data_IF_500070228213
#
_entry.id   IF_500070228213
#
_cell.length_a   1.000
_cell.length_b   1.000
_cell.length_c   1.000
_cell.angle_alpha   90.00
_cell.angle_beta   90.00
_cell.angle_gamma   90.00
#
_symmetry.space_group_name_H-M   'P 1'
#
loop_
_entity.id
_entity.type
_entity.pdbx_description
1 polymer ?
#
# COMPACT_ATOMS: atom_id res chain seq x y z
N UNK A 1 4.00 -29.47 4.67
CA UNK A 1 2.78 -29.23 4.60
C UNK A 1 2.36 -27.96 5.56
N UNK A 2 3.41 -27.09 6.18
CA UNK A 2 2.62 -25.79 6.41
C UNK A 2 3.25 -24.98 5.65
N UNK A 3 3.76 -25.11 4.41
CA UNK A 3 4.44 -24.08 3.16
C UNK A 3 3.05 -23.32 2.25
N UNK A 4 2.30 -24.17 2.35
CA UNK A 4 1.13 -23.43 1.93
C UNK A 4 0.22 -22.68 2.67
N UNK A 5 -0.18 -23.20 3.78
CA UNK A 5 -0.77 -21.70 4.60
C UNK A 5 0.36 -20.40 5.09
N UNK A 6 1.65 -20.81 4.96
CA UNK A 6 2.81 -19.72 5.15
C UNK A 6 2.81 -18.74 3.90
N UNK A 7 2.55 -19.47 2.41
CA UNK A 7 2.58 -18.37 0.98
C UNK A 7 1.31 -17.07 1.27
N UNK A 8 0.16 -18.39 1.52
CA UNK A 8 -1.43 -17.69 1.67
C UNK A 8 -1.47 -16.61 2.25
N UNK A 9 -0.49 -16.31 3.99
CA UNK A 9 -0.50 -15.79 4.52
C UNK A 9 0.21 -14.38 4.19
N UNK A 10 1.56 -14.23 3.50
CA UNK A 10 2.28 -13.57 2.77
C UNK A 10 1.14 -12.79 1.71
N UNK A 11 0.26 -13.73 0.78
CA UNK A 11 -0.58 -12.89 -0.25
C UNK A 11 -1.52 -12.17 0.37
N UNK A 12 -2.44 -12.44 1.44
CA UNK A 12 -2.90 -11.86 2.18
C UNK A 12 -2.34 -10.90 3.14
N UNK A 13 -1.04 -10.76 3.82
CA UNK A 13 -0.48 -9.24 3.80
C UNK A 13 0.35 -8.50 3.30
N UNK A 14 -0.09 -8.95 1.90
CA UNK A 14 0.79 -7.62 1.04
C UNK A 14 -0.12 -7.13 -0.01
N UNK A 15 -1.36 -7.78 0.11
CA UNK A 15 -2.50 -6.56 -0.41
C UNK A 15 -2.99 -5.52 0.63
N UNK A 16 -3.89 -4.27 -0.23
CA UNK A 16 -4.12 -3.15 0.25
C UNK A 16 -5.52 -2.83 0.66
N UNK A 17 -5.61 -2.34 2.20
CA UNK A 17 -7.26 -1.98 2.37
C UNK A 17 -7.70 -1.10 1.65
N UNK A 18 -9.18 -0.64 1.69
CA UNK A 18 -9.70 0.06 0.97
C UNK A 18 -9.81 1.70 1.19
N UNK A 19 -9.58 1.59 2.73
CA UNK A 19 -9.28 2.42 3.46
C UNK A 19 -7.67 3.56 3.07
N UNK A 20 -6.74 2.68 2.94
CA UNK A 20 -5.37 3.13 2.33
C UNK A 20 -5.34 3.50 1.27
N UNK A 21 -6.07 2.68 0.22
CA UNK A 21 -6.63 3.34 -1.50
C UNK A 21 -6.98 4.96 -1.35
N UNK A 22 -8.36 4.62 -0.58
CA UNK A 22 -8.98 6.18 -0.52
C UNK A 22 -7.88 7.09 0.07
N UNK A 23 -7.59 7.13 1.29
CA UNK A 23 -5.88 8.01 1.68
C UNK A 23 -5.09 8.39 0.56
N UNK A 24 -4.58 7.29 -0.26
CA UNK A 24 -3.44 7.41 -1.51
C UNK A 24 -4.35 8.35 -2.40
N UNK A 25 -5.02 8.16 -2.80
CA UNK A 25 -6.08 9.37 -4.09
C UNK A 25 -6.40 10.73 -3.19
N UNK A 26 -6.95 10.74 -1.93
CA UNK A 26 -7.00 11.57 -1.28
C UNK A 26 -5.74 13.08 -0.94
N UNK A 27 -4.04 12.26 -1.10
CA UNK A 27 -3.46 12.88 -1.22
C UNK A 27 -2.65 12.96 -2.38
N UNK A 28 -3.03 12.74 -3.45
CA UNK A 28 -2.78 12.50 -4.99
C UNK A 28 -3.31 13.62 -5.50
N UNK A 29 -4.75 13.97 -5.35
CA UNK A 29 -5.57 14.16 -6.29
C UNK A 29 -6.25 15.54 -4.83
N UNK A 30 -5.52 16.37 -3.97
CA UNK A 30 -6.27 17.49 -3.75
C UNK A 30 -6.62 18.76 -4.12
N UNK A 31 -7.56 19.35 -3.58
CA UNK A 31 -8.62 20.28 -4.54
C UNK A 31 -7.42 21.57 -5.38
N UNK A 32 -7.85 21.88 -6.11
CA UNK A 32 -6.93 22.84 -6.60
C UNK A 32 -7.86 24.42 -6.87
N UNK A 33 -7.37 25.55 -6.99
CA UNK A 33 -8.26 26.73 -7.29
C UNK A 33 -8.88 26.84 -8.75
N UNK A 34 -8.58 25.76 -9.97
CA UNK A 34 -8.46 26.33 -11.34
C UNK A 34 -9.73 26.82 -11.66
N UNK A 35 -11.04 26.32 -10.91
CA UNK A 35 -12.12 26.90 -11.03
C UNK A 35 -12.22 28.15 -10.19
N UNK A 36 -11.99 28.38 -9.42
CA UNK A 36 -12.00 29.50 -9.04
C UNK A 36 -11.26 30.75 -9.65
N UNK A 37 -10.44 30.88 -10.27
CA UNK A 37 -9.29 31.27 -10.81
C UNK A 37 -9.83 31.61 -12.24
N UNK A 38 -10.44 30.45 -13.00
CA UNK A 38 -10.85 30.84 -14.37
C UNK A 38 -12.18 30.95 -14.03
N UNK A 39 -13.01 31.74 -13.21
CA UNK A 39 -14.21 32.17 -13.33
C UNK A 39 -15.44 31.86 -13.50
N UNK A 40 -15.86 30.18 -13.00
CA UNK A 40 -17.01 30.20 -12.83
C UNK A 40 -17.89 30.20 -11.62
N UNK A 41 -18.58 31.38 -11.25
CA UNK A 41 -19.80 31.82 -10.53
C UNK A 41 -20.60 31.05 -10.70
N UNK A 42 -20.85 30.19 -9.92
CA UNK A 42 -22.40 29.25 -10.61
C UNK A 42 -23.22 30.28 -10.80
N UNK A 43 -23.62 30.93 -12.20
CA UNK A 43 -25.21 30.93 -12.56
C UNK A 43 -25.83 29.37 -12.94
N UNK A 44 -26.19 29.26 -11.59
CA UNK A 44 -27.21 27.95 -11.17
C UNK A 44 -28.19 27.83 -11.94
N UNK A 45 -28.40 28.01 -13.46
CA UNK A 45 -29.53 28.18 -14.28
C UNK A 45 -28.83 27.73 -15.62
N UNK A 46 -29.45 26.36 -16.16
CA UNK A 46 -29.28 26.13 -17.37
C UNK A 46 -28.29 24.86 -17.86
N UNK A 47 -29.10 23.83 -17.90
CA UNK A 47 -28.51 22.77 -19.47
C UNK A 47 -27.68 21.57 -18.78
N UNK A 48 -27.91 19.71 -18.37
CA UNK A 48 -27.63 18.74 -18.01
C UNK A 48 -26.87 18.57 -19.75
N UNK A 49 -26.28 18.03 -19.79
CA UNK A 49 -25.26 17.40 -21.25
C UNK A 49 -24.61 18.34 -22.13
N UNK A 50 -23.45 18.01 -22.19
CA UNK A 50 -22.28 18.52 -22.82
C UNK A 50 -20.83 18.36 -22.16
N UNK A 51 -20.45 17.73 -23.09
CA UNK A 51 -18.72 17.06 -22.52
C UNK A 51 -17.79 18.96 -21.78
N UNK A 52 -18.09 19.22 -20.78
CA UNK A 52 -17.32 20.68 -20.16
C UNK A 52 -16.03 20.92 -20.29
N UNK A 53 -15.26 20.66 -21.18
CA UNK A 53 -13.62 20.72 -20.87
C UNK A 53 -13.26 21.32 -19.96
N UNK A 54 -12.24 19.98 -18.93
CA UNK A 54 -11.85 20.54 -17.90
C UNK A 54 -11.25 21.42 -18.15
N UNK A 55 -11.29 22.28 -17.04
CA UNK A 55 -10.64 23.08 -17.01
C UNK A 55 -9.40 23.83 -15.91
N UNK A 56 -9.00 22.33 -15.01
CA UNK A 56 -7.65 22.25 -14.97
C UNK A 56 -6.69 21.49 -16.03
N UNK A 57 -5.73 22.00 -16.07
CA UNK A 57 -4.59 21.42 -16.96
C UNK A 57 -3.63 20.40 -16.56
N UNK A 58 -3.93 20.20 -15.21
CA UNK A 58 -3.42 19.12 -14.24
C UNK A 58 -2.23 20.19 -13.11
N UNK A 59 -1.75 19.62 -12.22
CA UNK A 59 -0.64 20.21 -11.49
C UNK A 59 0.43 19.33 -11.44
N UNK A 60 1.90 20.07 -11.61
CA UNK A 60 2.72 19.11 -10.59
C UNK A 60 2.74 18.98 -9.76
N UNK A 61 3.19 17.67 -8.80
CA UNK A 61 2.95 17.80 -7.37
C UNK A 61 4.15 16.69 -7.00
N UNK A 62 4.50 16.75 -5.30
CA UNK A 62 5.06 15.46 -5.07
C UNK A 62 4.78 15.15 -3.53
N UNK A 63 5.21 13.90 -3.37
CA UNK A 63 4.86 12.99 -1.87
C UNK A 63 6.07 12.79 -1.81
N UNK A 64 6.75 13.00 -0.11
CA UNK A 64 7.81 12.41 0.07
C UNK A 64 7.59 10.68 0.06
N UNK A 65 8.35 10.02 -0.32
CA UNK A 65 7.98 8.50 -0.16
C UNK A 65 7.90 7.67 1.09
N UNK A 66 8.62 8.08 2.06
CA UNK A 66 8.90 8.22 3.76
C UNK A 66 7.77 8.06 4.10
N UNK A 67 7.18 9.57 3.86
CA UNK A 67 5.82 9.94 4.57
C UNK A 67 4.48 9.16 4.46
N UNK A 68 4.39 9.16 3.01
CA UNK A 68 3.54 8.07 1.90
C UNK A 68 3.63 7.01 2.40
N UNK A 69 5.13 6.09 2.02
CA UNK A 69 4.30 4.43 2.98
C UNK A 69 4.62 4.70 4.48
N UNK A 70 5.12 4.98 5.36
CA UNK A 70 4.73 5.55 7.01
C UNK A 70 3.17 5.79 7.18
N UNK A 71 2.68 6.64 6.72
CA UNK A 71 0.89 7.14 6.68
C UNK A 71 0.27 6.38 6.18
N UNK A 72 0.78 5.25 5.09
CA UNK A 72 -0.34 4.54 4.38
C UNK A 72 -0.38 3.13 5.14
N UNK A 73 0.96 2.66 5.37
CA UNK A 73 1.46 1.23 5.98
C UNK A 73 1.58 0.19 4.53
N UNK A 74 1.77 0.77 3.34
CA UNK A 74 2.10 0.28 2.16
C UNK A 74 3.29 -0.02 2.08
N UNK A 75 4.11 -0.62 1.19
CA UNK A 75 5.75 -0.34 0.52
C UNK A 75 6.07 0.31 -0.48
N UNK A 76 7.23 0.67 -1.10
CA UNK A 76 7.03 1.85 -1.76
C UNK A 76 6.71 1.08 -2.95
N UNK A 77 7.08 0.07 -3.22
CA UNK A 77 6.57 -0.42 -4.58
C UNK A 77 5.10 -0.94 -5.08
N UNK A 78 4.43 -1.06 -3.88
CA UNK A 78 3.52 -1.40 -3.75
C UNK A 78 2.33 0.03 -4.25
N UNK A 79 2.78 0.97 -3.75
CA UNK A 79 2.50 2.51 -3.71
C UNK A 79 2.52 3.18 -5.20
N UNK A 80 4.19 2.45 -5.72
CA UNK A 80 4.35 3.35 -7.19
C UNK A 80 3.63 2.41 -8.07
N UNK A 81 3.11 0.69 -7.73
CA UNK A 81 1.98 -0.01 -8.66
C UNK A 81 0.66 0.75 -8.47
N UNK A 82 0.14 1.52 -7.60
CA UNK A 82 -0.89 1.86 -7.64
C UNK A 82 -0.80 3.10 -8.50
N UNK A 83 0.61 3.78 -8.13
CA UNK A 83 0.23 5.25 -9.93
C UNK A 83 0.12 4.96 -11.04
N UNK A 84 0.69 3.59 -10.96
CA UNK A 84 1.14 3.39 -12.11
C UNK A 84 -0.48 2.79 -12.73
N UNK A 85 -0.69 2.45 -11.81
CA UNK A 85 -2.21 2.12 -12.48
C UNK A 85 -3.33 2.93 -12.72
N UNK A 86 -3.20 4.08 -11.60
CA UNK A 86 -3.40 5.68 -12.92
C UNK A 86 -3.28 6.05 -13.85
N UNK A 87 -2.18 5.81 -14.21
CA UNK A 87 -1.29 6.56 -15.50
C UNK A 87 -1.79 5.33 -16.55
N UNK A 88 -1.96 4.08 -16.39
CA UNK A 88 -2.55 3.22 -17.22
C UNK A 88 -3.83 3.44 -17.67
N UNK A 89 -4.91 4.09 -16.88
CA UNK A 89 -5.93 3.95 -16.95
C UNK A 89 -6.65 4.73 -18.13
N UNK A 90 -7.39 4.48 -18.80
CA UNK A 90 -7.67 4.95 -20.04
C UNK A 90 -8.15 7.02 -20.36
N UNK A 91 -8.58 6.92 -18.78
CA UNK A 91 -8.90 8.62 -18.31
C UNK A 91 -7.54 9.22 -18.18
N UNK A 92 -6.27 8.69 -18.13
CA UNK A 92 -5.19 9.31 -18.09
C UNK A 92 -5.21 10.41 -16.82
N UNK A 93 -5.50 9.77 -15.31
CA UNK A 93 -5.60 10.68 -14.17
C UNK A 93 -4.59 11.30 -13.92
N UNK A 94 -3.29 10.49 -13.94
CA UNK A 94 -1.95 10.76 -13.50
C UNK A 94 -1.11 10.37 -14.41
N UNK A 95 -0.08 11.20 -14.45
CA UNK A 95 1.31 11.17 -15.64
C UNK A 95 2.49 11.17 -14.30
N UNK A 96 3.39 10.05 -14.56
CA UNK A 96 4.11 9.50 -13.51
C UNK A 96 5.61 10.32 -13.80
N UNK A 97 6.55 10.81 -13.21
CA UNK A 97 8.03 11.47 -13.36
C UNK A 97 8.53 10.70 -12.91
N UNK A 98 9.79 10.58 -13.00
CA UNK A 98 10.86 10.25 -12.23
C UNK A 98 11.12 11.05 -10.93
N UNK A 99 11.49 9.48 -9.86
CA UNK A 99 11.12 10.04 -8.85
C UNK A 99 12.49 11.34 -8.68
N UNK A 100 11.66 12.26 -7.54
CA UNK A 100 13.03 13.50 -7.48
C UNK A 100 12.95 13.96 -5.94
N UNK A 101 14.11 14.67 -5.58
CA UNK A 101 14.22 15.51 -4.28
C UNK A 101 13.36 16.61 -4.43
N UNK A 102 12.28 16.62 -3.74
CA UNK A 102 11.26 17.52 -3.53
C UNK A 102 11.29 18.59 -2.87
N UNK A 103 12.05 18.53 -1.24
CA UNK A 103 12.44 19.95 -0.86
C UNK A 103 13.19 20.56 -0.64
N UNK A 104 13.55 21.84 -1.14
CA UNK A 104 14.89 22.46 -0.60
C UNK A 104 15.07 23.22 0.96
N UNK A 105 15.91 23.07 1.40
CA UNK A 105 16.56 23.53 2.87
C UNK A 105 17.64 24.64 2.14
N UNK A 106 17.70 26.27 2.18
CA UNK A 106 18.44 27.07 2.38
C UNK A 106 18.67 26.96 3.82
N UNK A 107 20.12 27.49 3.96
CA UNK A 107 21.01 28.29 4.69
C UNK A 107 21.57 29.38 5.02
N UNK A 108 21.50 30.35 5.17
CA UNK A 108 22.47 31.64 4.78
C UNK A 108 23.06 31.91 6.02
N UNK A 109 24.49 32.01 6.17
CA UNK A 109 25.43 32.21 7.28
C UNK A 109 25.30 33.92 7.56
N UNK A 110 24.94 34.15 6.36
CA UNK A 110 24.66 36.25 7.26
C UNK A 110 23.34 36.38 7.38
N UNK A 111 22.06 35.21 7.34
CA UNK A 111 20.89 35.39 8.60
C UNK A 111 19.70 36.02 7.35
N UNK A 112 18.84 36.93 7.80
CA UNK A 112 17.92 36.85 6.68
C UNK A 112 18.23 38.04 6.05
N UNK A 113 19.22 38.76 6.06
CA UNK A 113 19.89 40.24 5.26
C UNK A 113 20.44 39.52 3.83
N UNK A 114 21.09 38.41 3.89
CA UNK A 114 21.54 37.54 3.24
C UNK A 114 20.68 37.45 2.22
N UNK A 115 19.71 36.05 3.11
CA UNK A 115 18.65 35.58 2.31
C UNK A 115 17.89 36.67 1.21
N UNK A 116 17.22 37.79 2.09
CA UNK A 116 16.76 38.64 1.36
C UNK A 116 17.17 39.54 0.01
N UNK A 117 18.96 39.45 -0.02
CA UNK A 117 19.82 40.10 -0.82
C UNK A 117 19.78 38.51 -2.04
N UNK A 118 19.95 37.68 -1.61
CA UNK A 118 19.89 36.27 -3.03
C UNK A 118 18.27 36.13 -3.56
N UNK A 119 17.59 37.04 -2.69
CA UNK A 119 16.35 37.11 -3.52
C UNK A 119 15.97 37.74 -4.36
N UNK A 120 16.47 38.88 -4.45
CA UNK A 120 16.98 39.71 -5.55
C UNK A 120 17.10 39.04 -6.93
N UNK A 121 18.38 38.23 -6.59
CA UNK A 121 18.85 37.94 -8.38
C UNK A 121 18.38 35.96 -8.57
N UNK A 122 17.02 35.47 -7.71
CA UNK A 122 16.84 34.31 -7.68
C UNK A 122 14.79 34.08 -7.71
N UNK A 123 14.87 34.36 -8.99
CA UNK A 123 12.99 34.60 -8.76
C UNK A 123 12.08 33.34 -8.13
N UNK A 124 12.56 32.13 -8.33
CA UNK A 124 11.89 31.28 -7.25
C UNK A 124 12.12 31.52 -5.36
N UNK A 125 13.38 31.82 -5.01
CA UNK A 125 13.71 32.46 -3.72
C UNK A 125 12.71 33.52 -3.64
N UNK A 126 12.44 34.56 -4.41
CA UNK A 126 11.48 35.80 -4.42
C UNK A 126 10.38 35.33 -4.04
N UNK A 127 9.42 34.49 -4.77
CA UNK A 127 8.47 34.28 -4.67
C UNK A 127 8.03 33.62 -3.38
N UNK A 128 9.01 32.75 -3.25
CA UNK A 128 8.92 32.05 -1.77
C UNK A 128 8.64 32.42 -0.76
N UNK A 129 9.89 33.77 -0.87
CA UNK A 129 9.51 34.44 0.58
C UNK A 129 8.41 35.45 0.53
N UNK A 130 8.10 35.55 -0.68
CA UNK A 130 6.73 36.94 -0.66
C UNK A 130 5.66 36.03 -0.02
N UNK A 131 5.49 35.20 -0.38
CA UNK A 131 4.51 34.19 0.02
C UNK A 131 4.57 34.21 1.36
N UNK A 132 5.78 33.83 2.29
CA UNK A 132 6.02 33.42 3.61
C UNK A 132 5.33 34.82 4.29
N UNK A 133 5.37 36.32 3.94
CA UNK A 133 5.23 37.28 4.16
C UNK A 133 3.90 37.90 4.12
N UNK A 134 3.35 36.95 3.22
CA UNK A 134 1.41 37.09 2.90
C UNK A 134 1.06 36.22 4.23
N UNK A 135 1.50 35.38 4.67
CA UNK A 135 0.87 34.60 5.10
C UNK A 135 1.73 34.89 7.31
N UNK A 136 2.07 36.01 7.18
CA UNK A 136 2.73 37.04 8.30
C UNK A 136 4.30 36.21 9.05
N UNK A 137 4.59 35.36 8.41
CA UNK A 137 6.52 34.57 8.35
C UNK A 137 7.17 35.65 8.17
N UNK A 138 8.30 36.06 8.93
CA UNK A 138 9.92 36.15 8.55
C UNK A 138 10.63 35.60 8.70
N UNK A 139 11.46 34.51 7.66
CA UNK A 139 12.00 33.62 8.33
C UNK A 139 13.72 34.42 8.40
N UNK A 140 14.08 33.49 9.82
CA UNK A 140 15.24 34.28 10.14
C UNK A 140 16.30 33.07 9.79
N UNK A 141 16.86 33.07 8.54
CA UNK A 141 18.16 32.96 7.91
C UNK A 141 18.33 31.43 7.46
N UNK A 142 17.10 30.65 7.51
CA UNK A 142 17.00 29.13 6.90
C UNK A 142 15.95 29.07 6.48
N UNK A 143 15.51 28.93 5.95
CA UNK A 143 13.95 28.44 4.65
C UNK A 143 13.95 27.07 4.29
N UNK A 144 12.85 26.54 3.71
CA UNK A 144 12.35 25.16 3.99
C UNK A 144 11.22 25.17 2.98
N UNK A 145 11.13 24.52 1.86
CA UNK A 145 9.95 24.28 0.95
C UNK A 145 9.74 23.82 -0.03
N UNK A 146 8.81 23.20 -0.92
CA UNK A 146 8.72 22.44 -1.52
C UNK A 146 8.97 22.83 -2.95
N UNK A 147 9.65 22.46 -3.67
CA UNK A 147 10.43 23.09 -4.62
C UNK A 147 9.15 22.26 -6.16
N UNK A 148 8.68 21.45 -5.92
CA UNK A 148 7.58 20.98 -6.92
C UNK A 148 6.54 21.95 -6.89
N UNK A 149 5.71 21.80 -5.75
CA UNK A 149 4.73 23.31 -5.38
C UNK A 149 5.02 24.33 -5.64
N UNK A 150 6.15 25.00 -5.72
CA UNK A 150 6.69 25.81 -5.97
C UNK A 150 6.88 26.33 -7.73
N UNK A 151 7.51 25.29 -8.29
CA UNK A 151 7.71 25.07 -9.60
C UNK A 151 6.47 25.47 -10.48
N UNK A 152 5.05 24.76 -10.28
CA UNK A 152 3.94 24.11 -10.78
C UNK A 152 3.55 25.86 -10.84
N UNK A 153 3.77 26.72 -9.52
CA UNK A 153 2.97 27.83 -9.19
C UNK A 153 3.63 28.75 -9.76
N UNK A 154 4.50 28.93 -10.20
CA UNK A 154 5.23 29.71 -11.40
C UNK A 154 5.27 29.42 -12.70
N UNK A 155 4.45 28.24 -13.10
CA UNK A 155 4.73 27.72 -14.55
C UNK A 155 6.03 27.24 -15.05
N UNK A 156 6.63 27.19 -14.08
CA UNK A 156 8.31 26.36 -14.61
C UNK A 156 8.71 24.83 -13.90
N UNK A 157 9.48 24.47 -15.04
CA UNK A 157 9.89 23.38 -14.66
C UNK A 157 10.96 23.28 -13.73
N UNK A 158 10.78 22.05 -12.55
CA UNK A 158 11.16 21.88 -11.43
C UNK A 158 13.18 21.60 -11.82
N UNK A 159 13.59 21.26 -12.42
CA UNK A 159 14.82 21.31 -13.09
C UNK A 159 15.54 22.76 -12.99
N UNK A 160 14.92 23.82 -13.67
CA UNK A 160 14.98 24.85 -14.06
C UNK A 160 15.31 25.55 -12.81
N UNK A 161 14.19 25.31 -11.90
CA UNK A 161 13.84 26.31 -10.31
C UNK A 161 15.53 25.30 -9.30
N UNK A 162 15.30 23.94 -9.77
CA UNK A 162 16.78 23.28 -8.91
C UNK A 162 18.19 24.17 -9.36
N UNK A 163 18.06 24.30 -10.88
CA UNK A 163 19.86 25.18 -10.93
C UNK A 163 19.59 26.65 -10.62
N UNK A 164 18.48 27.07 -10.31
CA UNK A 164 18.55 28.35 -10.22
C UNK A 164 19.18 28.90 -9.01
N UNK A 165 18.15 28.02 -7.66
CA UNK A 165 18.43 27.81 -6.32
C UNK A 165 20.34 27.50 -6.17
N UNK A 166 20.82 26.15 -7.13
CA UNK A 166 21.68 25.89 -6.28
C UNK A 166 23.02 26.66 -7.05
N UNK A 167 22.94 28.05 -8.28
CA UNK A 167 23.38 29.38 -8.22
C UNK A 167 23.54 29.66 -7.22
N UNK A 168 22.51 29.95 -5.82
CA UNK A 168 22.46 30.89 -5.36
C UNK A 168 24.20 30.81 -4.22
N UNK A 169 24.78 29.42 -4.33
CA UNK A 169 25.82 28.94 -3.42
C UNK A 169 27.15 29.59 -4.23
N UNK A 170 27.06 30.51 -5.30
CA UNK A 170 28.34 31.52 -5.54
C UNK A 170 27.96 32.68 -6.13
N UNK A 171 28.75 33.34 -5.81
CA UNK A 171 28.76 34.95 -6.09
C UNK A 171 29.16 35.17 -7.36
N UNK A 172 28.43 35.21 -7.95
CA UNK A 172 28.36 35.89 -9.78
C UNK A 172 29.05 37.35 -9.89
N UNK A 173 29.30 37.81 -8.64
CA UNK A 173 29.59 39.46 -8.35
C UNK A 173 30.53 39.88 -8.20
N UNK A 174 31.27 39.01 -7.57
CA UNK A 174 33.35 38.85 -6.50
C UNK A 174 33.50 38.01 -7.20
N UNK A 175 33.77 37.66 -8.43
CA UNK A 175 34.92 37.02 -9.03
C UNK A 175 35.18 35.16 -8.99
N UNK A 176 33.80 34.97 -8.59
CA UNK A 176 33.92 33.04 -8.24
C UNK A 176 34.25 32.98 -6.70
N UNK A 177 33.74 33.10 -5.67
CA UNK A 177 33.67 32.84 -4.13
C UNK A 177 32.14 32.29 -3.90
N UNK A 178 32.48 31.24 -2.96
CA UNK A 178 31.29 30.45 -1.89
C UNK A 178 30.45 31.82 -1.74
N UNK A 179 28.76 31.82 -1.40
CA UNK A 179 28.34 32.66 -1.02
C UNK A 179 28.14 33.07 0.44
N UNK A 180 28.36 31.55 0.90
CA UNK A 180 28.03 31.07 2.03
C UNK A 180 26.36 31.15 2.40
N UNK A 181 25.60 30.84 1.20
CA UNK A 181 24.51 29.95 1.20
C UNK A 181 24.55 28.70 0.64
N UNK A 182 23.87 28.28 1.56
CA UNK A 182 23.88 26.19 1.50
C UNK A 182 22.35 25.98 1.30
N UNK A 183 22.62 25.08 -0.15
CA UNK A 183 21.17 24.68 -0.62
C UNK A 183 20.96 23.14 -0.76
N UNK A 184 20.52 22.67 0.21
CA UNK A 184 20.31 21.36 -0.18
C UNK A 184 18.94 20.81 -0.44
N UNK A 185 18.96 19.68 -1.48
CA UNK A 185 17.81 18.72 -1.55
C UNK A 185 17.64 17.56 -0.33
N UNK A 186 16.71 17.64 -0.35
CA UNK A 186 15.95 16.56 0.46
C UNK A 186 14.81 15.62 -0.01
N UNK A 187 14.30 15.05 0.81
CA UNK A 187 13.44 14.13 0.85
C UNK A 187 12.86 13.80 -0.66
N UNK A 188 13.66 12.56 -1.15
CA UNK A 188 13.13 11.64 -2.23
C UNK A 188 11.78 11.39 -2.43
N UNK A 189 10.81 11.68 -3.38
CA UNK A 189 9.56 12.14 -3.55
C UNK A 189 8.89 10.98 -4.74
N UNK A 190 7.49 10.99 -4.51
CA UNK A 190 7.21 10.63 -5.67
C UNK A 190 6.64 11.41 -6.43
N UNK A 191 6.86 11.40 -8.08
CA UNK A 191 6.77 13.11 -8.79
C UNK A 191 5.54 12.57 -9.77
N UNK A 192 5.00 13.49 -9.82
CA UNK A 192 3.75 13.54 -10.94
C UNK A 192 2.98 14.34 -11.53
N UNK A 193 2.12 14.62 -12.19
CA UNK A 193 1.25 15.55 -13.00
C UNK A 193 -0.26 14.94 -12.54
N UNK A 194 -0.74 15.42 -11.94
CA UNK A 194 -2.32 14.95 -11.36
C UNK A 194 -3.28 16.35 -11.55
N UNK A 195 -4.83 15.44 -12.16
CA UNK A 195 -5.93 17.22 -12.13
C UNK A 195 -6.12 17.11 -10.52
N UNK A 196 -6.30 18.40 -10.48
CA UNK A 196 -6.83 18.87 -9.07
C UNK A 196 -8.94 19.37 -8.59
N UNK A 197 -9.81 19.03 -9.96
CA UNK A 197 -10.77 19.43 -10.02
C UNK A 197 -11.52 18.21 -9.91
N UNK A 198 -11.10 17.26 -9.73
CA UNK A 198 -11.88 15.75 -9.38
C UNK A 198 -13.17 16.40 -8.28
N UNK A 199 -14.27 15.78 -8.71
CA UNK A 199 -15.68 15.50 -7.64
C UNK A 199 -15.49 14.36 -7.37
N UNK A 200 -16.49 14.38 -6.09
CA UNK A 200 -16.25 13.29 -5.21
C UNK A 200 -16.80 12.01 -5.79
N UNK A 201 -17.69 12.15 -7.32
CA UNK A 201 -18.10 10.85 -7.30
C UNK A 201 -16.78 9.98 -8.05
N UNK A 202 -15.86 10.87 -9.22
CA UNK A 202 -14.93 10.46 -10.27
C UNK A 202 -13.80 10.08 -8.85
N UNK A 203 -13.35 10.44 -7.64
CA UNK A 203 -12.94 10.32 -6.76
C UNK A 203 -13.45 8.84 -6.18
N UNK A 204 -14.27 8.54 -5.90
CA UNK A 204 -14.71 7.43 -5.11
C UNK A 204 -14.58 6.05 -6.54
N UNK A 205 -14.98 6.22 -7.77
CA UNK A 205 -14.78 5.56 -8.79
C UNK A 205 -13.41 5.41 -9.05
N UNK A 206 -12.40 6.34 -8.99
CA UNK A 206 -11.10 5.87 -8.91
C UNK A 206 -10.96 5.14 -7.93
N UNK A 207 -10.75 5.56 -6.75
CA UNK A 207 -10.97 4.36 -5.49
C UNK A 207 -11.38 3.59 -5.58
N UNK A 208 -12.46 2.54 -6.34
CA UNK A 208 -12.96 1.76 -6.89
C UNK A 208 -12.28 0.63 -7.46
N UNK A 209 -11.45 1.46 -8.56
CA UNK A 209 -11.06 1.11 -9.81
C UNK A 209 -9.69 0.27 -9.15
N UNK A 210 -9.11 1.31 -8.27
CA UNK A 210 -7.96 1.01 -7.62
C UNK A 210 -7.99 -0.41 -6.80
N UNK A 211 -8.91 -0.29 -5.95
CA UNK A 211 -9.66 -1.23 -4.96
C UNK A 211 -9.61 -2.83 -5.73
N UNK A 212 -10.48 -2.12 -6.58
CA UNK A 212 -11.03 -4.12 -7.64
C UNK A 212 -9.21 -4.62 -7.87
N UNK A 213 -8.25 -3.97 -8.67
CA UNK A 213 -7.64 -3.62 -8.97
C UNK A 213 -6.14 -4.62 -7.95
N UNK A 214 -6.45 -3.87 -6.60
CA UNK A 214 -5.94 -5.18 -5.65
C UNK A 214 -6.26 -6.38 -5.57
N UNK A 215 -7.73 -6.14 -5.39
CA UNK A 215 -8.78 -7.25 -5.14
C UNK A 215 -8.37 -8.63 -5.87
N UNK A 216 -8.19 -8.34 -7.33
CA UNK A 216 -7.90 -8.89 -8.60
C UNK A 216 -6.78 -9.78 -8.45
N UNK A 217 -5.38 -9.07 -8.10
CA UNK A 217 -4.52 -9.71 -7.70
C UNK A 217 -4.27 -10.09 -6.81
N UNK A 218 -4.98 -10.15 -5.59
CA UNK A 218 -4.97 -10.89 -4.49
C UNK A 218 -5.54 -12.65 -5.00
N UNK A 219 -7.08 -12.21 -5.32
CA UNK A 219 -7.59 -13.25 -6.15
C UNK A 219 -6.40 -14.31 -7.07
N UNK A 220 -5.81 -13.76 -8.04
CA UNK A 220 -5.28 -14.25 -9.10
C UNK A 220 -3.37 -14.82 -8.03
N UNK A 221 -3.38 -14.32 -7.12
CA UNK A 221 -2.38 -15.07 -6.27
C UNK A 221 -2.47 -16.30 -6.11
N UNK A 222 -3.87 -15.91 -5.07
CA UNK A 222 -4.56 -17.22 -4.55
C UNK A 222 -4.18 -18.37 -5.05
N UNK A 223 -5.63 -18.36 -6.63
CA UNK A 223 -5.57 -19.23 -7.64
C UNK A 223 -4.30 -19.72 -8.10
N UNK A 224 -3.35 -18.75 -8.44
CA UNK A 224 -2.02 -19.51 -8.87
C UNK A 224 -1.37 -20.06 -7.62
N UNK A 225 -1.34 -20.13 -6.32
CA UNK A 225 -0.78 -20.54 -5.20
C UNK A 225 -1.76 -22.34 -5.27
N UNK A 226 -2.63 -22.03 -5.07
CA UNK A 226 -3.84 -22.99 -5.18
C UNK A 226 -3.65 -24.24 -6.28
N UNK A 227 -3.65 -23.62 -7.61
CA UNK A 227 -2.76 -24.52 -8.74
C UNK A 227 -2.05 -25.25 -8.83
N UNK A 228 -0.65 -24.13 -7.83
CA UNK A 228 0.90 -24.62 -8.06
C UNK A 228 0.55 -25.52 -6.90
N UNK A 229 0.05 -25.50 -6.00
CA UNK A 229 0.27 -26.99 -4.97
C UNK A 229 -0.70 -28.00 -5.17
N UNK A 230 -1.91 -27.96 -6.01
CA UNK A 230 -2.40 -29.02 -6.83
C UNK A 230 -1.64 -29.90 -8.02
N UNK A 231 -1.03 -29.30 -8.13
CA UNK A 231 0.09 -29.82 -9.29
C UNK A 231 0.89 -30.54 -8.82
N UNK A 232 1.49 -30.06 -7.37
CA UNK A 232 2.56 -30.52 -6.95
C UNK A 232 2.02 -31.89 -6.11
N UNK A 233 0.98 -31.82 -5.40
CA UNK A 233 0.53 -32.92 -4.68
C UNK A 233 -0.56 -34.16 -6.02
N UNK A 234 -0.55 -33.58 -6.70
CA UNK A 234 -1.03 -35.00 -7.65
C UNK A 234 0.19 -35.86 -7.94
N UNK A 235 1.09 -35.37 -7.83
CA UNK A 235 2.05 -36.01 -8.10
C UNK A 235 3.18 -36.42 -6.47
N UNK A 236 2.91 -35.75 -5.74
CA UNK A 236 3.61 -36.35 -4.79
C UNK A 236 3.32 -37.76 -4.04
N UNK A 237 4.54 -38.14 -3.40
CA UNK A 237 4.50 -39.34 -2.50
C UNK A 237 4.38 -38.91 -1.10
N UNK A 238 3.90 -40.12 -0.48
CA UNK A 238 3.68 -39.93 1.22
C UNK A 238 5.10 -39.87 1.77
N UNK A 239 6.34 -40.38 1.30
CA UNK A 239 7.48 -40.47 1.48
C UNK A 239 8.34 -40.81 0.60
N UNK A 240 9.75 -39.89 0.91
CA UNK A 240 10.83 -40.68 -0.29
C UNK A 240 11.47 -41.57 0.32
N UNK A 241 11.52 -42.58 1.12
CA UNK A 241 11.16 -44.06 1.55
C UNK A 241 10.31 -44.50 1.79
N UNK A 242 10.41 -46.44 1.53
CA UNK A 242 11.25 -46.62 0.64
C UNK A 242 11.25 -46.15 -0.91
N UNK A 243 12.33 -45.95 -1.72
CA UNK A 243 12.27 -45.59 -3.13
C UNK A 243 11.10 -46.41 -4.00
N UNK A 244 10.04 -45.42 -4.36
CA UNK A 244 9.35 -45.39 -5.29
C UNK A 244 9.54 -46.71 -6.69
N UNK A 245 8.97 -47.41 -6.75
CA UNK A 245 9.62 -47.96 -8.32
C UNK A 245 9.60 -47.13 -9.37
N UNK A 246 10.37 -47.28 -10.51
CA UNK A 246 10.96 -46.55 -11.11
C UNK A 246 9.73 -46.07 -12.63
N UNK A 247 9.53 -47.23 -12.81
CA UNK A 247 7.90 -47.14 -13.40
C UNK A 247 7.15 -46.21 -12.47
N UNK A 248 7.05 -45.61 -11.79
CA UNK A 248 5.88 -45.12 -10.84
C UNK A 248 6.32 -43.81 -11.03
N UNK A 249 7.94 -43.70 -10.70
CA UNK A 249 8.19 -41.94 -10.71
C UNK A 249 8.58 -41.79 -12.23
N UNK A 250 8.76 -42.72 -12.89
CA UNK A 250 8.75 -41.95 -14.18
C UNK A 250 7.25 -41.42 -15.29
N UNK A 251 6.46 -42.55 -14.60
CA UNK A 251 4.83 -42.00 -14.81
C UNK A 251 4.82 -40.49 -14.12
N UNK A 252 4.72 -40.39 -12.70
CA UNK A 252 4.68 -38.86 -12.29
C UNK A 252 5.26 -38.20 -12.39
N UNK A 253 6.80 -38.53 -12.96
CA UNK A 253 7.24 -37.27 -13.80
C UNK A 253 6.89 -36.73 -15.35
N UNK A 254 6.64 -37.53 -16.05
CA UNK A 254 5.80 -37.46 -17.32
C UNK A 254 4.65 -36.29 -17.14
N UNK A 255 4.05 -37.39 -15.81
CA UNK A 255 2.28 -36.24 -15.53
C UNK A 255 3.25 -34.82 -14.95
N UNK A 256 3.89 -34.18 -14.41
CA UNK A 256 3.96 -33.21 -14.08
C UNK A 256 4.81 -32.04 -14.68
N UNK A 257 5.66 -33.05 -15.94
CA UNK A 257 6.27 -32.33 -16.98
C UNK A 257 4.82 -31.79 -18.52
N UNK A 258 4.12 -32.56 -18.20
CA UNK A 258 2.59 -32.38 -18.57
C UNK A 258 2.06 -31.27 -18.19
N UNK A 259 1.69 -31.36 -16.78
CA UNK A 259 0.89 -29.94 -16.13
C UNK A 259 1.42 -28.57 -16.31
N UNK A 260 3.13 -28.89 -16.20
CA UNK A 260 3.37 -27.95 -16.26
C UNK A 260 3.34 -27.00 -17.87
N UNK A 261 3.97 -28.02 -18.85
CA UNK A 261 3.38 -27.83 -20.34
C UNK A 261 2.34 -27.11 -20.98
N UNK A 262 1.29 -27.83 -20.09
CA UNK A 262 -0.11 -27.40 -20.06
C UNK A 262 -0.29 -25.67 -20.03
N UNK A 263 0.14 -25.39 -18.49
CA UNK A 263 0.22 -24.48 -17.70
C UNK A 263 1.08 -22.92 -18.85
N UNK A 264 1.71 -23.23 -19.38
CA UNK A 264 2.62 -22.39 -20.50
C UNK A 264 1.75 -22.29 -22.00
N UNK A 265 1.53 -22.90 -21.74
CA UNK A 265 0.68 -23.04 -23.58
C UNK A 265 -0.73 -22.63 -23.86
N UNK A 266 -1.88 -22.47 -22.32
CA UNK A 266 -2.76 -21.78 -21.86
C UNK A 266 -2.68 -20.14 -22.33
N UNK A 267 -3.41 -20.04 -23.50
CA UNK A 267 -3.61 -18.27 -24.15
C UNK A 267 -4.12 -17.80 -23.02
N UNK A 268 -5.30 -17.82 -22.04
CA UNK A 268 -5.68 -16.80 -21.11
C UNK A 268 -5.13 -17.62 -19.81
N UNK A 269 -4.73 -16.49 -18.85
CA UNK A 269 -4.79 -16.95 -17.13
C UNK A 269 -6.14 -17.13 -16.89
N UNK A 270 -6.42 -18.32 -16.16
CA UNK A 270 -7.50 -19.21 -16.20
C UNK A 270 -8.51 -17.86 -15.73
N UNK A 271 -9.69 -17.97 -16.61
CA UNK A 271 -11.12 -17.37 -16.88
C UNK A 271 -11.57 -17.31 -15.68
N UNK A 272 -12.23 -16.48 -15.04
CA UNK A 272 -13.07 -16.45 -13.51
C UNK A 272 -13.84 -17.42 -13.56
N UNK A 273 -13.26 -19.38 -13.28
CA UNK A 273 -14.62 -19.90 -13.13
C UNK A 273 -14.73 -19.76 -11.87
N UNK A 274 -15.97 -18.99 -11.14
CA UNK A 274 -16.26 -18.63 -10.09
C UNK A 274 -16.35 -19.77 -9.04
N UNK A 275 -16.35 -21.05 -9.46
CA UNK A 275 -16.89 -22.62 -8.90
C UNK A 275 -15.98 -22.64 -8.17
N UNK A 276 -15.68 -22.89 -6.47
CA UNK A 276 -14.97 -23.69 -5.58
C UNK A 276 -14.64 -22.51 -4.96
N UNK A 277 -14.18 -21.44 -4.57
CA UNK A 277 -13.96 -20.07 -3.74
C UNK A 277 -13.90 -20.65 -2.25
N UNK A 278 -15.25 -20.73 -2.30
CA UNK A 278 -15.88 -20.91 -0.76
C UNK A 278 -15.54 -21.82 0.30
N UNK A 279 -15.82 -23.06 -0.60
CA UNK A 279 -16.18 -24.61 -0.34
C UNK A 279 -15.04 -24.68 0.56
N UNK A 280 -14.07 -25.05 -0.23
CA UNK A 280 -12.60 -25.57 -0.32
C UNK A 280 -11.72 -24.69 1.46
N UNK A 281 -12.00 -23.72 0.86
CA UNK A 281 -11.59 -22.44 1.73
C UNK A 281 -12.35 -23.06 3.50
N UNK A 282 -13.33 -23.04 3.29
CA UNK A 282 -13.90 -23.72 4.45
C UNK A 282 -13.33 -24.25 5.23
N UNK A 283 -13.23 -25.69 4.10
CA UNK A 283 -12.50 -27.20 4.27
C UNK A 283 -11.48 -27.10 4.94
N UNK A 284 -10.62 -26.52 4.29
CA UNK A 284 -9.07 -26.24 4.85
C UNK A 284 -8.87 -25.30 6.46
N UNK A 285 -9.65 -24.36 6.54
CA UNK A 285 -9.60 -24.02 7.73
C UNK A 285 -10.00 -24.66 8.90
N UNK A 286 -10.83 -25.29 8.75
CA UNK A 286 -11.70 -26.19 9.68
C UNK A 286 -10.48 -27.42 9.79
N UNK A 287 -9.86 -27.99 9.00
CA UNK A 287 -8.94 -29.30 9.26
C UNK A 287 -7.80 -28.73 9.85
N UNK A 288 -7.24 -27.89 9.72
CA UNK A 288 -6.04 -26.73 10.67
C UNK A 288 -6.30 -26.67 12.43
N UNK A 289 -7.44 -25.96 12.39
CA UNK A 289 -8.25 -25.68 13.42
C UNK A 289 -8.38 -27.05 14.50
N UNK A 290 -8.70 -28.04 14.21
CA UNK A 290 -9.17 -29.19 14.41
C UNK A 290 -7.42 -30.11 15.06
N UNK A 291 -6.60 -29.69 14.19
CA UNK A 291 -5.31 -30.65 14.87
C UNK A 291 -4.56 -29.82 15.66
N UNK A 292 -4.88 -28.64 16.65
CA UNK A 292 -3.98 -27.64 17.16
C UNK A 292 -4.37 -27.46 18.52
N UNK A 293 -5.82 -28.57 19.23
CA UNK A 293 -6.26 -28.02 20.00
C UNK A 293 -5.91 -28.77 20.99
N UNK A 294 -5.11 -28.64 22.20
CA UNK A 294 -4.17 -29.37 23.01
C UNK A 294 -5.08 -30.33 23.84
N UNK A 295 -5.35 -31.58 24.14
CA UNK A 295 -6.46 -31.92 25.09
C UNK A 295 -7.21 -32.94 24.21
N UNK A 296 -7.37 -33.26 22.25
CA UNK A 296 -7.82 -34.00 21.21
C UNK A 296 -6.72 -35.15 21.42
N UNK A 297 -6.84 -36.15 22.25
CA UNK A 297 -6.53 -37.67 22.04
C UNK A 297 -7.41 -38.50 21.20
N UNK A 298 -7.64 -38.41 19.66
CA UNK A 298 -8.52 -39.39 19.36
C UNK A 298 -8.21 -41.12 19.61
N UNK A 299 -8.61 -41.72 20.57
CA UNK A 299 -8.10 -43.25 20.29
C UNK A 299 -9.20 -43.47 19.58
N UNK A 300 -8.39 -44.15 18.22
CA UNK A 300 -8.85 -44.70 16.85
C UNK A 300 -9.36 -45.99 17.23
N UNK A 301 -10.70 -46.38 17.32
CA UNK A 301 -11.49 -47.46 17.03
C UNK A 301 -12.06 -47.70 15.77
N UNK A 302 -11.43 -48.60 14.76
CA UNK A 302 -11.88 -49.21 13.92
C UNK A 302 -13.02 -49.95 13.78
N UNK A 303 -14.16 -49.30 13.30
CA UNK A 303 -15.48 -49.75 12.74
C UNK A 303 -15.79 -49.02 11.46
N UNK A 304 -16.08 -50.08 10.52
CA UNK A 304 -16.66 -49.93 9.39
C UNK A 304 -17.76 -49.64 9.57
N UNK A 305 -18.21 -48.62 8.01
CA UNK A 305 -19.54 -48.05 7.76
C UNK A 305 -19.74 -46.88 8.31
N UNK A 306 -19.67 -45.83 7.45
CA UNK A 306 -20.40 -44.16 7.02
C UNK A 306 -19.20 -43.34 8.13
N UNK A 307 -18.45 -42.80 6.42
CA UNK A 307 -18.30 -41.66 7.07
C UNK A 307 -18.64 -40.11 7.58
N UNK A 308 -18.72 -40.34 8.72
CA UNK A 308 -19.49 -39.10 9.20
C UNK A 308 -18.71 -37.99 9.21
N UNK A 309 -18.83 -36.43 8.50
CA UNK A 309 -17.86 -35.75 9.12
C UNK A 309 -18.40 -35.10 10.71
N UNK A 310 -17.00 -34.66 11.62
CA UNK A 310 -17.76 -34.28 13.24
C UNK A 310 -18.12 -33.43 13.08
N UNK A 311 -19.16 -32.81 13.23
CA UNK A 311 -19.74 -31.24 13.17
C UNK A 311 -19.19 -31.32 14.70
N UNK A 312 -18.73 -29.70 14.23
CA UNK A 312 -17.37 -28.80 15.21
C UNK A 312 -18.52 -28.38 16.28
N UNK A 313 -18.61 -28.02 17.54
CA UNK A 313 -19.86 -27.56 17.86
C UNK A 313 -20.21 -25.82 18.23
N UNK A 314 -21.00 -25.60 18.13
CA UNK A 314 -20.82 -23.74 18.17
C UNK A 314 -20.22 -23.29 19.28
N UNK A 315 -20.17 -24.33 21.02
CA UNK A 315 -19.67 -23.37 21.85
C UNK A 315 -18.10 -23.05 21.56
N UNK A 316 -17.59 -23.89 20.94
CA UNK A 316 -15.85 -24.45 20.45
C UNK A 316 -15.38 -23.54 19.86
N UNK A 317 -16.36 -22.82 19.02
CA UNK A 317 -16.28 -21.70 17.97
C UNK A 317 -16.93 -20.57 18.72
N UNK A 318 -17.15 -20.53 19.74
CA UNK A 318 -17.68 -18.83 20.25
C UNK A 318 -16.23 -18.45 21.24
N UNK A 319 -15.81 -19.78 22.01
CA UNK A 319 -14.59 -19.38 23.11
C UNK A 319 -13.19 -19.16 22.22
N UNK A 320 -13.25 -19.57 21.05
CA UNK A 320 -12.06 -18.87 20.17
C UNK A 320 -11.73 -17.55 19.92
N UNK A 321 -12.96 -17.03 19.26
CA UNK A 321 -13.07 -15.67 18.65
C UNK A 321 -13.20 -14.86 19.99
N UNK A 322 -13.50 -15.00 21.17
CA UNK A 322 -13.65 -14.55 23.00
C UNK A 322 -12.26 -14.37 22.80
N UNK A 323 -11.33 -15.22 22.83
CA UNK A 323 -9.82 -14.83 23.32
C UNK A 323 -9.10 -14.55 22.13
N UNK A 324 -9.46 -14.48 20.92
CA UNK A 324 -8.65 -13.51 19.93
C UNK A 324 -9.24 -12.11 20.24
N UNK A 325 -10.49 -11.92 20.48
CA UNK A 325 -10.97 -10.59 20.91
C UNK A 325 -10.04 -9.87 21.86
N UNK A 326 -10.01 -10.72 23.18
CA UNK A 326 -9.59 -10.20 24.32
C UNK A 326 -8.06 -10.00 23.94
N UNK A 327 -7.39 -11.26 22.91
CA UNK A 327 -5.78 -10.62 22.67
C UNK A 327 -5.69 -9.56 21.96
N UNK A 328 -6.86 -9.18 21.13
CA UNK A 328 -6.52 -8.00 20.38
C UNK A 328 -6.62 -6.59 21.45
N UNK A 329 -7.37 -6.78 22.45
CA UNK A 329 -7.39 -5.50 23.28
C UNK A 329 -6.77 -5.85 23.93
N UNK A 330 -5.77 -6.68 24.75
CA UNK A 330 -4.96 -6.71 25.15
C UNK A 330 -3.83 -6.06 24.33
N UNK A 331 -3.39 -6.26 23.25
CA UNK A 331 -2.59 -5.67 22.26
C UNK A 331 -2.77 -3.87 22.05
N UNK A 332 -3.91 -3.74 21.58
CA UNK A 332 -4.36 -2.24 22.04
C UNK A 332 -4.12 -1.43 23.24
N UNK A 333 -4.61 -2.19 24.43
CA UNK A 333 -3.82 -1.53 25.57
C UNK A 333 -2.55 -1.68 25.68
N UNK A 334 -1.81 -2.22 25.29
CA UNK A 334 -0.18 -2.08 25.20
C UNK A 334 0.39 -1.20 24.25
N UNK A 335 -0.07 -0.30 23.36
CA UNK A 335 0.40 0.49 22.51
C UNK A 335 -1.07 1.69 22.47
N UNK A 336 -1.42 2.54 23.44
CA UNK A 336 -2.07 3.42 23.51
C UNK A 336 -1.96 4.17 22.54
N UNK A 337 -0.84 4.70 21.98
CA UNK A 337 -0.21 5.83 21.38
C UNK A 337 -0.27 5.63 19.75
N UNK A 338 -0.39 4.71 19.25
CA UNK A 338 -0.24 4.20 18.12
C UNK A 338 -1.57 3.86 17.44
N UNK A 339 -1.97 4.06 16.37
CA UNK A 339 -3.20 3.69 14.98
C UNK A 339 -3.11 3.04 14.33
N UNK A 340 -3.79 1.66 15.03
CA UNK A 340 -3.35 0.67 14.16
C UNK A 340 -4.98 0.39 13.53
N UNK A 341 -4.75 -0.27 11.70
CA UNK A 341 -5.66 -0.87 11.27
C UNK A 341 -5.98 -2.26 11.38
N UNK A 342 -7.07 -2.81 11.06
CA UNK A 342 -7.51 -4.29 11.38
C UNK A 342 -6.31 -5.15 10.91
N UNK A 343 -5.89 -4.67 9.90
CA UNK A 343 -5.16 -5.76 8.76
C UNK A 343 -3.62 -5.67 9.29
N UNK A 344 -3.26 -4.15 9.91
CA UNK A 344 -2.13 -3.89 11.04
C UNK A 344 -1.94 -5.24 11.92
N UNK A 345 -3.11 -5.08 12.55
CA UNK A 345 -2.89 -6.38 13.77
C UNK A 345 -3.12 -7.72 13.32
N UNK A 346 -4.19 -8.18 12.26
CA UNK A 346 -3.53 -9.08 11.92
C UNK A 346 -2.64 -9.14 11.15
N UNK A 347 -1.29 -8.21 10.77
CA UNK A 347 -0.20 -9.15 9.92
C UNK A 347 0.86 -8.77 11.61
N UNK A 348 0.58 -8.45 12.74
CA UNK A 348 1.58 -8.84 13.36
C UNK A 348 1.45 -10.04 14.43
N UNK A 349 0.18 -10.26 14.55
CA UNK A 349 -0.54 -11.69 14.91
C UNK A 349 -0.28 -13.07 14.29
N UNK A 350 -0.01 -12.85 12.77
CA UNK A 350 0.51 -13.28 11.41
C UNK A 350 1.79 -13.69 11.66
N UNK A 351 2.91 -12.59 12.17
CA UNK A 351 3.81 -12.55 12.50
C UNK A 351 4.62 -11.66 11.12
N UNK A 352 3.90 -11.02 10.45
CA UNK A 352 4.18 -10.51 9.42
C UNK A 352 5.00 -8.61 9.75
N UNK A 353 5.84 -8.29 9.17
CA UNK A 353 6.30 -6.64 8.98
C UNK A 353 5.82 -6.24 8.15
N UNK A 354 5.40 -4.95 8.35
CA UNK A 354 4.98 -3.82 7.32
C UNK A 354 5.88 -2.67 7.74
N UNK A 355 6.03 -1.72 6.68
CA UNK A 355 6.78 -0.25 6.77
C UNK A 355 6.57 0.64 8.23
N UNK A 356 4.94 0.65 8.42
CA UNK A 356 5.27 1.41 9.88
C UNK A 356 5.26 0.56 11.21
N UNK A 357 4.84 -0.85 10.74
CA UNK A 357 4.84 -1.37 12.29
C UNK A 357 6.40 -2.50 11.40
N UNK A 358 7.32 -2.51 11.59
CA UNK A 358 8.36 -3.45 11.49
C UNK A 358 8.90 -4.71 12.50
N UNK A 359 9.22 -5.54 11.87
CA UNK A 359 9.40 -6.70 12.47
C UNK A 359 10.25 -6.70 13.36
N UNK A 360 11.32 -5.92 13.43
CA UNK A 360 12.48 -5.79 14.47
C UNK A 360 11.79 -5.04 15.90
N UNK A 361 10.85 -4.26 15.69
CA UNK A 361 10.18 -3.41 16.51
C UNK A 361 9.09 -4.75 17.27
N UNK A 362 8.36 -4.84 16.76
CA UNK A 362 7.05 -5.69 16.92
C UNK A 362 7.18 -7.47 17.79
N UNK A 363 8.54 -7.74 16.68
CA UNK A 363 8.46 -9.10 16.51
C UNK A 363 9.13 -9.73 18.20
N UNK A 364 9.68 -8.35 18.63
CA UNK A 364 10.39 -9.06 20.22
C UNK A 364 9.10 -9.61 21.54
N UNK A 365 7.68 -8.78 21.11
CA UNK A 365 6.76 -9.36 21.89
C UNK A 365 5.92 -10.46 21.56
N UNK A 366 6.53 -11.82 21.66
CA UNK A 366 6.23 -13.04 21.71
C UNK A 366 4.55 -13.16 22.37
N UNK A 367 4.06 -12.25 23.02
CA UNK A 367 2.75 -12.59 23.63
C UNK A 367 1.60 -12.53 22.33
N UNK A 368 2.18 -11.60 21.11
CA UNK A 368 1.01 -11.24 19.93
C UNK A 368 2.09 -11.28 18.90
N UNK A 369 3.30 -11.47 19.07
CA UNK A 369 3.81 -11.97 17.50
C UNK A 369 3.63 -13.14 17.31
N UNK A 370 3.10 -13.52 15.91
CA UNK A 370 2.82 -14.94 15.57
C UNK A 370 1.58 -15.70 16.56
N UNK A 371 1.47 -14.84 17.00
CA UNK A 371 0.13 -15.39 18.34
C UNK A 371 -0.96 -16.54 17.89
N UNK A 372 -1.67 -15.64 16.64
CA UNK A 372 -3.03 -16.63 16.07
C UNK A 372 -2.38 -17.13 14.12
N UNK A 373 -1.42 -17.67 14.14
CA UNK A 373 -1.07 -18.21 13.21
C UNK A 373 -2.12 -19.32 12.01
N UNK A 374 -3.32 -19.81 13.24
CA UNK A 374 -3.76 -20.86 12.56
C UNK A 374 -5.47 -20.08 12.06
N UNK A 375 -5.12 -19.02 12.17
CA UNK A 375 -6.74 -18.12 12.18
C UNK A 375 -6.45 -17.88 10.89
N UNK A 376 -7.33 -17.76 10.11
CA UNK A 376 -7.75 -16.73 8.82
C UNK A 376 -7.05 -15.59 8.67
N UNK A 377 -6.61 -15.19 7.66
CA UNK A 377 -6.46 -13.99 7.67
C UNK A 377 -7.26 -12.84 7.67
N UNK A 378 -7.91 -13.07 6.79
CA UNK A 378 -8.96 -12.03 6.91
C UNK A 378 -9.93 -11.96 8.00
N UNK A 379 -10.39 -13.31 7.94
CA UNK A 379 -11.07 -13.01 9.90
C UNK A 379 -10.27 -12.53 10.86
N UNK A 380 -9.37 -12.50 11.28
CA UNK A 380 -8.60 -11.98 12.01
C UNK A 380 -8.57 -10.51 11.73
N UNK A 381 -8.48 -9.78 10.51
CA UNK A 381 -8.54 -8.54 9.71
C UNK A 381 -9.91 -7.72 10.66
N UNK A 382 -10.84 -8.57 10.41
CA UNK A 382 -12.65 -8.83 10.69
C UNK A 382 -12.99 -8.42 12.44
N UNK A 383 -11.90 -9.13 13.03
CA UNK A 383 -12.40 -9.39 14.12
C UNK A 383 -11.09 -7.73 14.67
N UNK A 384 -10.09 -7.90 14.35
CA UNK A 384 -9.85 -6.81 14.85
C UNK A 384 -9.77 -5.28 14.35
N UNK A 385 -10.86 -4.92 13.18
CA UNK A 385 -11.34 -3.98 12.73
C UNK A 385 -12.76 -3.70 13.73
N UNK A 386 -13.72 -4.47 14.04
CA UNK A 386 -14.48 -4.56 15.11
C UNK A 386 -14.03 -3.63 16.32
N UNK A 387 -13.01 -4.84 16.75
CA UNK A 387 -12.31 -4.21 18.30
C UNK A 387 -11.46 -2.62 17.88
N UNK A 388 -11.41 -2.12 17.41
CA UNK A 388 -10.75 -1.02 16.82
C UNK A 388 -12.11 -0.22 17.31
N UNK A 389 -12.87 -0.43 16.52
CA UNK A 389 -14.03 0.14 15.96
C UNK A 389 -15.09 0.59 17.81
N UNK A 390 -14.93 -0.63 18.66
CA UNK A 390 -15.39 -0.72 19.97
C UNK A 390 -14.39 -0.29 20.68
N UNK A 391 -13.77 0.19 20.35
CA UNK A 391 -12.04 0.53 21.53
C UNK A 391 -12.29 2.04 21.51
N UNK A 392 -12.96 2.97 20.71
CA UNK A 392 -12.83 4.22 20.26
C UNK A 392 -14.36 4.47 20.72
#
# INVERSE_FOLDING_TARGET
GRDLPELRRHIHGDSVDFWAVKKLIQRVFPPCKCLEIHGKIRDATESENREKPRICHGHERSIPIQEMVEALDIREEGIETLLCYLELHPENWLELFPPTYSRCRIRCSGGSRQLREAARSCPPLAVFLARERSAGRDPSGSVEFDVVSLSDSMGWESPLVKRDLRRLQWNSQKGGGKSGILVEFLELSFHFRAYGDLDSQELDSVCEFLHGRVVSREKAALRQLRSCFRAFQSVAFPSCHPKPPENEELERSSRLKELIQEYFQRDQPASDEEEDEDEEEKNLGMTQVSEFIPGFGMRMRRRSKGMRIPTFSLRQLKDWEGQIRADIRNFLSAHPDEAFSGRAIARIFHGIGSPRFPAWIYGRDRRFWRRHLPVEFRELSRLATEEILAWK
#
